data_IF_465206707225
#
_entry.id   IF_465206707225
#
_cell.length_a   1.000
_cell.length_b   1.000
_cell.length_c   1.000
_cell.angle_alpha   90.00
_cell.angle_beta   90.00
_cell.angle_gamma   90.00
#
_symmetry.space_group_name_H-M   'P 1'
#
loop_
_entity.id
_entity.type
_entity.pdbx_description
1 polymer ?
#
# COMPACT_ATOMS: atom_id res chain seq x y z
N UNK A 1 13.00 -7.08 3.87
CA UNK A 1 12.87 -5.28 3.81
C UNK A 1 12.42 -5.60 2.16
N UNK A 2 11.19 -3.91 2.17
CA UNK A 2 10.65 -3.79 0.81
C UNK A 2 12.01 -2.75 0.03
N UNK A 3 12.34 -3.13 -1.22
CA UNK A 3 12.48 -2.18 -2.20
C UNK A 3 11.74 -1.01 -2.33
N UNK A 4 12.86 -0.47 -2.63
CA UNK A 4 11.88 1.53 -2.67
C UNK A 4 12.06 1.61 -4.47
N UNK A 5 10.36 1.86 -4.44
CA UNK A 5 10.39 2.10 -6.07
C UNK A 5 10.60 2.92 -6.28
N UNK A 6 11.04 4.58 -5.87
CA UNK A 6 11.43 5.41 -6.76
C UNK A 6 13.37 5.32 -7.31
N UNK A 7 14.18 3.65 -6.98
CA UNK A 7 15.51 3.95 -7.38
C UNK A 7 14.94 3.15 -8.41
N UNK A 8 14.25 2.47 -9.25
CA UNK A 8 14.23 2.12 -10.30
C UNK A 8 13.00 2.71 -11.22
N UNK A 9 13.37 3.91 -11.78
CA UNK A 9 12.20 4.60 -13.07
C UNK A 9 12.06 4.11 -14.21
N UNK A 10 13.17 3.06 -14.48
CA UNK A 10 12.71 1.95 -15.52
C UNK A 10 11.63 1.30 -15.18
N UNK A 11 11.22 0.79 -14.67
CA UNK A 11 10.01 0.19 -14.14
C UNK A 11 9.18 0.54 -12.73
N UNK A 12 8.01 1.48 -13.22
CA UNK A 12 7.47 2.15 -12.32
C UNK A 12 6.53 0.93 -11.46
N UNK A 13 6.26 -0.45 -12.13
CA UNK A 13 5.11 -1.12 -11.51
C UNK A 13 5.63 -1.67 -10.24
N UNK A 14 4.44 -1.84 -9.29
CA UNK A 14 4.52 -1.96 -8.02
C UNK A 14 5.48 -3.82 -8.01
N UNK A 15 4.55 -4.39 -8.60
CA UNK A 15 4.60 -6.02 -8.21
C UNK A 15 6.60 -6.17 -9.08
N UNK A 16 7.44 -6.42 -8.81
CA UNK A 16 7.16 -7.90 -7.15
C UNK A 16 7.66 -7.53 -6.16
N UNK A 17 7.95 -6.05 -6.01
CA UNK A 17 8.59 -4.59 -4.98
C UNK A 17 7.40 -4.47 -3.77
N UNK A 18 6.27 -4.96 -3.77
CA UNK A 18 5.13 -4.80 -2.96
C UNK A 18 4.71 -6.37 -2.91
N UNK A 19 3.66 -5.97 -1.44
CA UNK A 19 3.47 -7.26 -0.49
C UNK A 19 2.19 -7.00 -0.38
N UNK A 20 0.96 -7.78 -0.52
CA UNK A 20 -0.19 -7.91 -0.02
C UNK A 20 -0.38 -8.67 0.70
N UNK A 21 -1.64 -8.31 1.91
CA UNK A 21 -1.62 -8.87 3.32
C UNK A 21 -3.37 -8.85 3.46
N UNK A 22 -3.73 -10.56 3.54
CA UNK A 22 -5.11 -10.50 3.91
C UNK A 22 -5.34 -10.27 5.06
N UNK A 23 -6.30 -9.23 5.93
CA UNK A 23 -6.80 -8.79 6.93
C UNK A 23 -7.89 -9.24 6.84
N UNK A 24 -7.96 -10.16 8.50
CA UNK A 24 -8.99 -11.04 9.20
C UNK A 24 -9.92 -10.39 9.39
N UNK A 25 -10.80 -11.13 9.24
CA UNK A 25 -12.16 -10.49 9.65
C UNK A 25 -12.48 -10.76 10.68
N UNK A 26 -12.84 -9.22 11.49
CA UNK A 26 -12.88 -9.36 13.51
C UNK A 26 -14.35 -9.46 13.70
N UNK A 27 -14.75 -11.05 13.03
CA UNK A 27 -16.24 -10.82 13.51
C UNK A 27 -16.51 -11.48 14.79
N UNK A 28 -15.63 -12.13 15.82
CA UNK A 28 -15.74 -12.15 17.17
C UNK A 28 -14.12 -11.91 17.55
N UNK A 29 -14.08 -10.75 18.43
CA UNK A 29 -13.07 -10.65 19.31
C UNK A 29 -12.29 -11.90 19.98
N UNK A 30 -12.79 -12.98 20.02
CA UNK A 30 -11.51 -13.73 20.31
C UNK A 30 -10.91 -14.79 19.68
N UNK A 31 -10.97 -14.43 18.34
CA UNK A 31 -10.02 -14.99 17.38
C UNK A 31 -9.16 -14.05 16.50
N UNK A 32 -8.35 -13.30 16.71
CA UNK A 32 -7.45 -12.79 15.95
C UNK A 32 -6.58 -13.79 15.48
N UNK A 33 -7.05 -14.38 13.88
CA UNK A 33 -5.48 -14.74 13.29
C UNK A 33 -4.55 -13.52 12.87
N UNK A 34 -3.05 -14.17 12.66
CA UNK A 34 -2.43 -13.00 12.04
C UNK A 34 -2.34 -12.44 10.73
N UNK A 35 -2.61 -11.39 10.31
CA UNK A 35 -2.26 -11.69 8.83
C UNK A 35 -1.82 -11.90 7.67
N UNK A 36 -1.98 -12.84 7.02
CA UNK A 36 -1.48 -13.78 5.77
C UNK A 36 -0.90 -12.74 4.91
N UNK A 37 0.17 -13.45 4.38
CA UNK A 37 0.54 -12.72 3.24
C UNK A 37 0.01 -13.13 2.46
N UNK A 38 -0.76 -12.42 1.05
CA UNK A 38 -1.72 -12.87 -0.16
C UNK A 38 -0.81 -13.00 -1.61
N UNK A 39 -1.07 -14.12 -2.21
CA UNK A 39 0.02 -14.06 -3.12
C UNK A 39 -0.64 -13.52 -4.21
N UNK A 40 0.07 -12.15 -4.74
CA UNK A 40 -0.26 -11.23 -5.77
C UNK A 40 0.24 -11.57 -7.23
N UNK A 41 0.67 -13.17 -7.81
CA UNK A 41 0.53 -13.44 -9.15
C UNK A 41 -0.70 -14.43 -9.46
N UNK A 42 -1.49 -15.27 -7.95
CA UNK A 42 -2.46 -15.42 -8.27
C UNK A 42 -3.47 -14.96 -8.36
N UNK A 43 -4.71 -15.18 -9.31
CA UNK A 43 -6.10 -14.59 -9.37
C UNK A 43 -6.98 -14.77 -8.10
N UNK A 44 -6.68 -13.81 -7.39
CA UNK A 44 -7.68 -14.22 -5.76
C UNK A 44 -9.23 -13.19 -5.74
N UNK A 45 -9.41 -13.53 -4.32
CA UNK A 45 -10.52 -12.31 -3.78
C UNK A 45 -9.48 -10.86 -3.28
N UNK A 46 -9.63 -9.84 -4.03
CA UNK A 46 -8.45 -8.63 -3.19
C UNK A 46 -9.22 -8.36 -2.20
N UNK A 47 -10.56 -8.83 -2.07
CA UNK A 47 -11.46 -8.13 -0.71
C UNK A 47 -10.61 -8.23 0.63
N UNK A 48 -10.82 -7.45 1.57
CA UNK A 48 -9.66 -7.23 2.64
C UNK A 48 -8.31 -7.61 2.57
N UNK A 49 -7.83 -7.08 1.54
CA UNK A 49 -6.43 -7.33 1.49
C UNK A 49 -5.91 -5.64 1.54
N UNK A 50 -4.60 -5.61 1.97
CA UNK A 50 -3.85 -4.13 2.21
C UNK A 50 -2.37 -4.66 1.56
N UNK A 51 -2.22 -3.61 0.11
CA UNK A 51 -1.06 -3.14 -0.08
C UNK A 51 0.22 -2.62 0.30
N UNK A 52 0.77 -3.05 0.52
CA UNK A 52 1.86 -2.68 1.25
C UNK A 52 3.40 -2.37 0.84
N UNK A 53 4.53 -1.23 0.71
CA UNK A 53 5.55 -0.95 -0.19
C UNK A 53 6.13 0.07 0.02
N UNK A 54 7.65 0.25 -0.21
CA UNK A 54 8.46 1.34 -0.12
C UNK A 54 8.21 2.35 -1.57
N UNK A 55 8.21 3.60 -1.05
CA UNK A 55 8.48 4.95 -1.69
C UNK A 55 9.40 6.06 -1.77
N UNK A 56 10.33 6.46 -2.07
CA UNK A 56 10.75 7.58 -1.87
C UNK A 56 11.11 7.68 -0.29
N UNK A 57 11.85 6.54 0.35
CA UNK A 57 12.52 5.84 1.11
C UNK A 57 11.22 5.99 2.46
N UNK A 58 10.23 5.51 2.07
CA UNK A 58 8.66 5.50 3.11
C UNK A 58 7.75 4.42 2.70
N UNK A 59 7.31 3.68 3.75
CA UNK A 59 6.55 2.67 3.88
C UNK A 59 4.80 3.31 3.46
N UNK A 60 4.27 2.96 2.84
CA UNK A 60 2.80 2.77 2.39
C UNK A 60 1.68 1.82 2.46
N UNK A 61 0.57 1.96 2.88
CA UNK A 61 -0.09 0.81 3.05
C UNK A 61 -1.30 1.35 2.05
N UNK A 62 -2.37 1.09 1.57
CA UNK A 62 -3.00 0.95 0.56
C UNK A 62 -4.39 0.23 0.75
N UNK A 63 -5.64 -0.02 0.31
CA UNK A 63 -6.55 -1.21 -0.18
C UNK A 63 -5.57 -2.12 -1.45
N UNK A 64 -5.85 -3.03 -1.77
CA UNK A 64 -5.11 -3.97 -2.97
C UNK A 64 -5.83 -3.48 -3.65
N UNK A 65 -7.41 -3.69 -3.41
CA UNK A 65 -8.67 -3.67 -4.73
C UNK A 65 -8.63 -1.84 -4.78
N UNK A 66 -8.79 -1.74 -6.53
CA UNK A 66 -8.84 -0.67 -6.98
C UNK A 66 -10.63 -0.44 -6.45
N UNK A 67 -10.84 0.78 -6.40
CA UNK A 67 -12.53 0.78 -5.44
C UNK A 67 -13.20 1.81 -6.62
N UNK A 68 -12.99 1.70 -7.99
CA UNK A 68 -12.94 1.51 -9.79
C UNK A 68 -13.68 0.16 -9.88
N UNK A 69 -12.89 -0.49 -9.89
CA UNK A 69 -13.48 -1.76 -10.65
C UNK A 69 -12.63 -3.08 -10.09
N UNK A 70 -12.21 -3.27 -9.18
CA UNK A 70 -11.74 -4.59 -8.58
C UNK A 70 -10.81 -4.68 -9.05
N UNK A 71 -9.43 -3.90 -9.56
CA UNK A 71 -8.34 -4.63 -10.14
C UNK A 71 -7.38 -4.12 -8.94
N UNK A 72 -6.07 -5.28 -9.18
CA UNK A 72 -5.17 -5.56 -8.06
C UNK A 72 -4.14 -4.34 -8.53
N UNK A 73 -4.51 -3.39 -7.58
CA UNK A 73 -3.31 -2.05 -7.46
C UNK A 73 -1.62 -2.70 -7.66
N UNK A 74 -1.14 -4.12 -6.83
CA UNK A 74 0.03 -3.99 -7.14
C UNK A 74 0.49 -4.30 -8.74
N UNK A 75 -0.27 -3.89 -9.42
CA UNK A 75 -0.05 -4.35 -10.85
C UNK A 75 -0.30 -2.62 -11.28
N UNK A 76 -0.11 -1.49 -10.60
CA UNK A 76 -0.18 -0.51 -10.81
C UNK A 76 1.20 0.06 -11.09
N UNK A 77 0.90 1.65 -11.39
CA UNK A 77 2.23 2.42 -11.28
C UNK A 77 2.45 3.11 -10.37
N UNK A 78 3.25 3.73 -9.64
CA UNK A 78 3.36 4.85 -8.53
C UNK A 78 4.43 6.02 -9.28
N UNK A 79 3.57 7.36 -9.05
CA UNK A 79 4.26 8.14 -9.68
C UNK A 79 4.50 10.04 -8.86
N UNK A 80 4.96 10.69 -8.80
CA UNK A 80 4.47 12.17 -8.25
C UNK A 80 3.50 13.21 -8.77
N UNK A 81 3.25 13.37 -7.58
CA UNK A 81 1.91 14.29 -7.87
C UNK A 81 2.57 15.47 -7.53
N UNK A 82 3.69 16.46 -8.81
CA UNK A 82 4.13 17.82 -8.82
C UNK A 82 3.58 18.34 -9.17
N UNK A 83 3.57 20.22 -8.59
CA UNK A 83 3.08 21.53 -9.23
C UNK A 83 4.09 22.22 -9.24
N UNK A 84 4.68 22.35 -10.37
CA UNK A 84 5.99 23.98 -10.99
C UNK A 84 7.34 22.99 -10.46
N UNK A 85 7.40 21.86 -10.13
CA UNK A 85 8.79 20.87 -10.29
C UNK A 85 9.15 20.47 -8.60
N UNK A 86 8.06 20.92 -7.66
CA UNK A 86 7.83 20.25 -6.75
C UNK A 86 6.89 19.61 -6.22
N UNK A 87 6.93 18.23 -5.59
CA UNK A 87 6.56 17.07 -5.52
C UNK A 87 5.49 17.51 -3.98
N UNK A 88 4.71 17.66 -4.40
CA UNK A 88 3.23 17.56 -3.33
C UNK A 88 2.76 16.58 -2.89
N UNK A 89 2.82 15.14 -3.00
CA UNK A 89 1.82 14.18 -3.04
C UNK A 89 2.92 13.03 -4.12
N UNK A 90 1.86 11.91 -3.41
CA UNK A 90 2.33 10.87 -4.67
C UNK A 90 1.05 9.90 -4.94
N UNK A 91 1.32 9.46 -6.51
CA UNK A 91 -0.24 8.87 -6.54
C UNK A 91 0.16 7.09 -7.28
N UNK A 92 -1.25 6.63 -7.29
CA UNK A 92 -0.60 5.27 -7.76
C UNK A 92 -1.97 5.08 -9.11
N UNK A 93 -2.00 5.01 -10.25
CA UNK A 93 -2.63 4.76 -11.71
C UNK A 93 -2.68 3.02 -11.61
N UNK A 94 -3.90 2.73 -11.83
CA UNK A 94 -4.40 1.69 -11.85
C UNK A 94 -4.37 1.31 -13.02
N UNK A 95 -3.84 0.22 -14.03
CA UNK A 95 -3.35 -0.34 -15.41
C UNK A 95 -4.73 -0.43 -16.46
N UNK A 96 -5.93 -1.16 -15.42
CA UNK A 96 -7.19 -1.68 -16.54
C UNK A 96 -8.03 -0.27 -16.84
N UNK A 97 -8.25 0.90 -16.31
CA UNK A 97 -9.01 2.26 -16.72
C UNK A 97 -8.40 3.38 -16.44
N UNK A 98 -7.20 3.70 -15.72
CA UNK A 98 -5.78 4.77 -15.71
C UNK A 98 -6.36 6.11 -14.46
N UNK A 99 -7.10 5.30 -13.67
CA UNK A 99 -7.52 5.69 -12.41
C UNK A 99 -6.57 6.08 -11.84
N UNK A 100 -6.20 7.00 -11.18
CA UNK A 100 -5.03 7.52 -10.08
C UNK A 100 -5.91 7.87 -8.58
N UNK A 101 -4.70 7.81 -7.53
CA UNK A 101 -4.71 7.86 -6.14
C UNK A 101 -3.87 8.35 -5.70
N UNK A 102 -3.92 9.38 -5.15
CA UNK A 102 -3.41 10.02 -4.08
C UNK A 102 -2.76 8.99 -3.37
N UNK A 103 -1.61 8.45 -2.94
CA UNK A 103 -1.79 7.55 -1.66
C UNK A 103 -1.92 7.99 0.05
N UNK A 104 -1.62 8.79 -0.06
CA UNK A 104 -1.96 9.57 1.48
C UNK A 104 -3.20 10.17 1.34
N UNK A 105 -3.61 10.99 1.18
CA UNK A 105 -5.44 11.33 0.62
C UNK A 105 -6.69 10.21 0.69
N UNK A 106 -6.15 9.59 -0.52
CA UNK A 106 -6.84 8.40 -1.12
C UNK A 106 -7.61 9.31 -1.85
N UNK A 107 -7.52 10.41 -2.11
CA UNK A 107 -8.26 11.15 -3.52
C UNK A 107 -8.02 10.45 -4.50
N UNK A 108 -9.18 9.96 -4.97
CA UNK A 108 -9.05 9.75 -7.05
C UNK A 108 -8.74 11.56 -7.83
N UNK A 109 -8.53 11.19 -8.58
CA UNK A 109 -7.90 11.94 -9.79
C UNK A 109 -9.30 12.77 -10.38
N UNK A 110 -10.20 12.03 -10.66
CA UNK A 110 -11.44 12.11 -10.74
C UNK A 110 -12.48 11.62 -10.32
N UNK A 111 -14.24 11.80 -10.39
CA UNK A 111 -15.09 11.09 -10.43
C UNK A 111 -15.31 11.11 -8.41
N UNK A 112 -15.86 10.25 -7.34
CA UNK A 112 -15.93 10.35 -6.09
C UNK A 112 -15.81 9.04 -5.70
N UNK A 113 -14.58 8.28 -6.06
CA UNK A 113 -14.19 7.26 -5.90
C UNK A 113 -13.06 7.87 -4.81
N UNK A 114 -12.79 6.88 -3.25
CA UNK A 114 -11.87 6.94 -2.98
C UNK A 114 -10.91 5.87 -2.10
N UNK A 115 -9.73 5.61 -2.18
CA UNK A 115 -9.02 4.37 -1.99
C UNK A 115 -8.60 4.63 -0.63
N UNK A 116 -8.27 3.34 -0.30
CA UNK A 116 -8.90 3.49 1.75
C UNK A 116 -7.21 3.77 1.87
N UNK A 117 -6.88 4.20 2.76
CA UNK A 117 -5.18 4.56 3.41
C UNK A 117 -5.27 4.31 4.92
N UNK A 118 -3.78 3.54 4.74
CA UNK A 118 -3.97 2.87 6.07
C UNK A 118 -2.50 3.45 6.43
N UNK A 119 -2.83 3.61 7.91
CA UNK A 119 -1.52 4.14 9.03
C UNK A 119 -0.33 3.40 8.98
N UNK A 120 0.94 3.39 8.73
CA UNK A 120 2.22 2.94 8.72
C UNK A 120 3.01 3.59 9.81
N UNK A 121 3.55 2.80 10.79
CA UNK A 121 4.39 2.70 11.59
C UNK A 121 5.84 1.74 12.31
N UNK A 122 6.78 2.33 11.15
CA UNK A 122 7.84 1.54 12.00
C UNK A 122 8.50 1.52 12.90
N UNK A 123 8.86 0.22 13.02
CA UNK A 123 8.78 -0.38 14.81
C UNK A 123 10.40 -1.07 15.00
N UNK A 124 11.33 -0.66 15.72
CA UNK A 124 12.76 -1.56 15.65
C UNK A 124 12.08 -2.91 16.41
N UNK A 125 12.62 -4.08 15.85
CA UNK A 125 12.72 -5.35 16.64
C UNK A 125 13.27 -5.36 18.27
N UNK A 126 12.05 -6.12 18.98
CA UNK A 126 12.99 -5.67 20.43
C UNK A 126 14.12 -6.63 20.78
N UNK A 127 14.72 -7.54 19.71
CA UNK A 127 16.16 -7.64 19.78
C UNK A 127 16.59 -7.45 18.40
N UNK A 128 17.00 -6.44 18.82
CA UNK A 128 18.16 -5.63 17.40
C UNK A 128 19.41 -6.09 17.71
N UNK A 129 19.77 -7.28 17.16
CA UNK A 129 21.21 -7.60 16.73
C UNK A 129 21.94 -7.13 16.07
N UNK A 130 23.12 -6.18 16.55
CA UNK A 130 24.14 -5.38 15.82
C UNK A 130 24.29 -5.49 14.41
N UNK A 131 23.98 -6.94 13.79
CA UNK A 131 23.89 -6.60 12.31
C UNK A 131 22.87 -7.04 11.12
N UNK A 132 21.42 -6.41 12.07
CA UNK A 132 20.21 -6.51 11.58
C UNK A 132 19.48 -5.07 11.51
N UNK A 133 19.24 -4.09 10.56
CA UNK A 133 18.40 -3.22 10.16
C UNK A 133 16.87 -3.44 10.17
N UNK A 134 16.73 -4.65 9.97
CA UNK A 134 15.42 -5.19 10.16
C UNK A 134 14.10 -4.16 10.70
N UNK A 135 13.24 -3.06 10.40
CA UNK A 135 12.49 -2.68 10.69
C UNK A 135 10.88 -3.64 10.63
N UNK A 136 10.29 -3.66 11.43
CA UNK A 136 8.68 -3.74 11.53
C UNK A 136 8.05 -2.62 11.53
N UNK A 137 6.92 -3.40 9.98
CA UNK A 137 5.89 -2.70 9.42
C UNK A 137 5.18 -2.67 10.32
N UNK A 138 4.06 -1.88 10.90
CA UNK A 138 2.71 -2.38 11.52
C UNK A 138 1.67 -1.24 10.78
N UNK A 139 1.01 -1.97 10.55
CA UNK A 139 0.11 -1.47 9.86
C UNK A 139 -1.77 -1.28 10.51
N UNK A 140 -2.39 -0.07 10.66
CA UNK A 140 -3.90 0.37 10.98
C UNK A 140 -4.40 0.93 10.40
N UNK A 141 -5.96 0.51 10.98
CA UNK A 141 -6.83 1.34 10.41
C UNK A 141 -7.02 3.19 10.14
N UNK A 142 -7.16 3.70 10.01
CA UNK A 142 -7.20 5.26 9.42
C UNK A 142 -8.03 5.68 11.20
N UNK A 143 -7.87 6.31 12.27
CA UNK A 143 -8.49 6.33 12.96
C UNK A 143 -9.68 7.74 12.27
N UNK A 144 -10.63 7.57 12.65
CA UNK A 144 -11.75 8.88 12.38
C UNK A 144 -11.19 9.83 13.68
N UNK A 145 -10.87 11.07 13.19
CA UNK A 145 -10.80 12.37 14.40
C UNK A 145 -11.90 12.99 13.88
N UNK A 146 -13.07 13.01 14.43
CA UNK A 146 -14.22 13.69 14.17
C UNK A 146 -15.12 13.43 12.94
#
# INVERSE_FOLDING_TARGET
MFPDLDLDKDCPVMAPRCKAFTIPQTNHARDVQPPTEADIEVPGNLKDQVLVFKYKGKMHAIDHQCPHSSFPLSQGSVFDIEDFGISLSAGITCPKHGWSFDIFSGQADRGNYKLKVWEVQLRDPPAATEDNSDQEVWVRRKQRIG
#
